data_IF_260836660820
#
_entry.id   IF_260836660820
#
_cell.length_a   1.000
_cell.length_b   1.000
_cell.length_c   1.000
_cell.angle_alpha   90.00
_cell.angle_beta   90.00
_cell.angle_gamma   90.00
#
_symmetry.space_group_name_H-M   'P 1'
#
loop_
_entity.id
_entity.type
_entity.pdbx_description
1 polymer ?
#
# COMPACT_ATOMS: atom_id res chain seq x y z
N UNK A 1 -29.86 10.81 -34.21
CA UNK A 1 -28.87 11.72 -33.60
C UNK A 1 -27.55 11.08 -32.49
N UNK A 2 -26.36 10.86 -32.37
CA UNK A 2 -25.67 10.07 -31.35
C UNK A 2 -25.66 11.38 -30.63
N UNK A 3 -26.07 11.50 -29.18
CA UNK A 3 -26.29 11.96 -27.56
C UNK A 3 -24.40 12.45 -27.86
N UNK A 4 -24.35 13.94 -26.72
CA UNK A 4 -22.89 14.16 -27.01
C UNK A 4 -22.08 13.14 -25.93
N UNK A 5 -21.23 12.91 -26.31
CA UNK A 5 -19.97 11.86 -25.82
C UNK A 5 -19.22 12.89 -24.65
N UNK A 6 -19.10 12.43 -23.21
CA UNK A 6 -18.85 13.22 -22.46
C UNK A 6 -17.30 13.67 -22.67
N UNK A 7 -16.88 14.78 -22.34
CA UNK A 7 -15.62 14.85 -22.63
C UNK A 7 -14.32 14.16 -21.82
N UNK A 8 -13.33 13.42 -22.06
CA UNK A 8 -12.67 12.29 -21.53
C UNK A 8 -11.41 13.41 -20.54
N UNK A 9 -12.07 13.22 -19.55
CA UNK A 9 -11.38 14.04 -18.13
C UNK A 9 -9.78 14.61 -18.17
N UNK A 10 -9.74 15.42 -17.29
CA UNK A 10 -8.53 16.79 -17.57
C UNK A 10 -7.18 15.56 -17.35
N UNK A 11 -5.90 16.05 -17.82
CA UNK A 11 -4.59 15.13 -17.40
C UNK A 11 -4.38 15.33 -16.06
N UNK A 12 -4.36 16.92 -15.45
CA UNK A 12 -4.38 17.15 -13.93
C UNK A 12 -5.22 16.30 -12.97
N UNK A 13 -6.17 16.15 -13.45
CA UNK A 13 -7.55 15.01 -12.91
C UNK A 13 -7.02 13.72 -12.83
N UNK A 14 -6.86 13.39 -13.58
CA UNK A 14 -6.38 11.73 -13.51
C UNK A 14 -4.87 11.89 -12.60
N UNK A 15 -4.14 12.84 -12.22
CA UNK A 15 -2.85 12.94 -11.44
C UNK A 15 -3.64 13.00 -10.21
N UNK A 16 -4.03 13.99 -10.03
CA UNK A 16 -4.70 13.87 -8.66
C UNK A 16 -5.47 12.71 -7.88
N UNK A 17 -6.18 12.45 -9.03
CA UNK A 17 -6.72 10.70 -8.62
C UNK A 17 -5.79 10.23 -8.58
N UNK A 18 -4.68 9.52 -9.13
CA UNK A 18 -3.80 8.64 -8.87
C UNK A 18 -3.22 8.89 -7.54
N UNK A 19 -2.74 9.80 -7.15
CA UNK A 19 -2.05 10.44 -5.69
C UNK A 19 -3.49 10.25 -4.72
N UNK A 20 -4.38 10.32 -4.68
CA UNK A 20 -5.43 10.16 -3.85
C UNK A 20 -5.68 8.65 -3.44
N UNK A 21 -5.63 7.78 -4.37
CA UNK A 21 -5.18 6.31 -4.71
C UNK A 21 -4.17 5.69 -3.88
N UNK A 22 -3.02 6.53 -4.11
CA UNK A 22 -1.95 6.40 -3.64
C UNK A 22 -1.77 6.41 -1.89
N UNK A 23 -2.57 7.57 -1.48
CA UNK A 23 -2.57 7.96 -0.32
C UNK A 23 -3.52 6.81 0.63
N UNK A 24 -4.36 6.77 -0.22
CA UNK A 24 -5.46 5.78 0.71
C UNK A 24 -4.39 4.12 0.63
N UNK A 25 -4.10 3.77 -0.04
CA UNK A 25 -3.74 2.72 -0.31
C UNK A 25 -2.32 2.97 0.81
N UNK A 26 -1.74 3.43 0.95
CA UNK A 26 0.03 3.70 1.74
C UNK A 26 -1.03 4.09 3.14
N UNK A 27 -2.41 4.74 3.55
CA UNK A 27 -2.80 4.37 4.39
C UNK A 27 -3.52 3.15 4.72
N UNK A 28 -4.01 2.14 4.14
CA UNK A 28 -4.35 0.99 4.04
C UNK A 28 -3.59 0.09 4.44
N UNK A 29 -2.41 -0.28 3.81
CA UNK A 29 -1.10 -0.66 4.61
C UNK A 29 -0.75 -0.54 5.69
N UNK A 30 -0.89 0.50 6.20
CA UNK A 30 -0.48 0.47 7.67
C UNK A 30 -1.42 0.23 8.92
N UNK A 31 -2.64 0.53 8.14
CA UNK A 31 -3.60 -0.20 9.71
C UNK A 31 -3.86 -1.66 9.38
N UNK A 32 -3.32 -2.35 8.25
CA UNK A 32 -3.56 -3.97 7.97
C UNK A 32 -2.37 -3.74 8.56
N UNK A 33 -1.20 -3.51 9.22
CA UNK A 33 0.10 -4.22 10.10
C UNK A 33 -0.25 -4.50 11.52
N UNK A 34 -1.76 -3.40 11.89
CA UNK A 34 -2.20 -3.37 13.18
C UNK A 34 -3.55 -3.70 13.28
N UNK A 35 -4.63 -3.68 12.65
CA UNK A 35 -5.86 -4.17 12.36
C UNK A 35 -6.14 -5.14 11.32
N UNK A 36 -4.95 -6.04 10.71
CA UNK A 36 -5.19 -7.16 10.04
C UNK A 36 -6.19 -6.38 8.10
N UNK A 37 -5.72 -7.13 7.47
CA UNK A 37 -6.52 -6.70 6.17
C UNK A 37 -8.23 -6.75 6.61
N UNK A 38 -8.50 -7.88 7.22
CA UNK A 38 -9.60 -8.04 7.58
C UNK A 38 -10.66 -6.96 8.10
N UNK A 39 -9.80 -6.25 8.96
CA UNK A 39 -10.40 -4.70 9.47
C UNK A 39 -10.31 -3.48 8.43
N UNK A 40 -9.86 -3.78 6.94
CA UNK A 40 -10.27 -2.90 6.45
C UNK A 40 -11.50 -2.83 5.46
N UNK A 41 -11.60 -1.49 5.64
CA UNK A 41 -13.26 -0.80 4.86
C UNK A 41 -13.40 0.42 4.40
N UNK A 42 -14.10 0.31 3.65
CA UNK A 42 -14.33 1.91 2.91
C UNK A 42 -14.54 3.20 4.21
N UNK A 43 -15.04 2.40 5.16
CA UNK A 43 -15.52 3.47 6.12
C UNK A 43 -14.73 3.79 7.02
N UNK A 44 -13.67 2.27 7.35
CA UNK A 44 -12.13 2.85 8.20
C UNK A 44 -11.27 3.52 7.80
N UNK A 45 -10.77 3.75 6.10
CA UNK A 45 -10.34 4.29 5.54
C UNK A 45 -10.83 5.86 5.29
N UNK A 46 -11.67 6.04 4.59
CA UNK A 46 -12.47 7.37 5.09
C UNK A 46 -12.33 7.96 6.49
N UNK A 47 -12.18 7.55 7.47
CA UNK A 47 -12.00 8.52 8.83
C UNK A 47 -10.50 8.05 8.55
N UNK A 48 -10.02 7.78 8.26
CA UNK A 48 -8.09 7.42 8.62
C UNK A 48 -7.85 8.52 7.12
N UNK A 49 -7.85 8.75 6.25
CA UNK A 49 -7.65 9.34 5.40
C UNK A 49 -8.14 10.86 5.13
N UNK A 50 -9.60 11.00 5.61
CA UNK A 50 -10.59 12.10 6.09
C UNK A 50 -10.96 12.77 4.98
N UNK A 51 -10.99 11.42 3.82
CA UNK A 51 -11.84 11.69 2.42
C UNK A 51 -13.16 11.29 3.15
N UNK A 52 -14.29 11.79 1.58
CA UNK A 52 -15.92 10.96 2.40
C UNK A 52 -15.61 9.44 1.67
N UNK A 53 -16.62 8.60 2.30
CA UNK A 53 -17.09 7.04 1.91
C UNK A 53 -16.99 7.10 0.47
N UNK A 54 -17.84 7.93 0.01
CA UNK A 54 -17.81 7.92 -1.61
C UNK A 54 -16.43 8.44 -2.54
N UNK A 55 -15.53 8.97 -1.91
CA UNK A 55 -14.79 9.65 -2.57
C UNK A 55 -13.86 8.12 -2.24
N UNK A 56 -13.34 7.59 -1.21
CA UNK A 56 -12.48 6.23 -1.42
C UNK A 56 -13.28 5.03 -1.84
N UNK A 57 -14.62 4.92 -1.69
CA UNK A 57 -15.70 4.14 -2.93
C UNK A 57 -14.75 4.14 -4.42
N UNK A 58 -15.16 5.63 -5.32
CA UNK A 58 -14.91 5.77 -6.37
C UNK A 58 -13.28 4.93 -6.95
N UNK A 59 -12.64 4.71 -6.00
CA UNK A 59 -11.23 3.90 -6.65
C UNK A 59 -11.18 2.31 -6.55
N UNK A 60 -12.17 1.85 -5.61
CA UNK A 60 -11.77 0.56 -5.09
C UNK A 60 -13.60 -0.08 -6.22
N UNK A 61 -13.41 -1.48 -6.58
CA UNK A 61 -14.38 -1.77 -6.99
C UNK A 61 -15.28 -3.14 -6.18
N UNK A 62 -14.25 -3.25 -4.72
CA UNK A 62 -14.78 -4.66 -3.65
C UNK A 62 -13.68 -3.98 -2.76
N UNK A 63 -14.27 -4.77 -1.86
CA UNK A 63 -13.34 -5.12 -0.32
C UNK A 63 -12.25 -5.52 -0.57
N UNK A 64 -12.21 -6.62 -1.79
CA UNK A 64 -11.09 -7.28 -1.91
C UNK A 64 -10.26 -6.78 -3.04
N UNK A 65 -10.64 -6.08 -3.80
CA UNK A 65 -9.71 -5.19 -4.62
C UNK A 65 -9.61 -4.06 -3.97
N UNK A 66 -9.81 -3.66 -2.88
CA UNK A 66 -9.07 -2.90 -1.99
C UNK A 66 -7.89 -3.48 -1.23
N UNK A 67 -7.94 -4.72 -0.57
CA UNK A 67 -7.27 -5.62 -0.04
C UNK A 67 -6.04 -6.34 -0.70
N UNK A 68 -6.41 -6.49 -2.03
CA UNK A 68 -5.19 -6.80 -2.62
C UNK A 68 -4.22 -5.72 -3.34
N UNK A 69 -5.03 -4.59 -3.84
CA UNK A 69 -4.29 -3.44 -3.95
C UNK A 69 -3.35 -2.92 -3.03
N UNK A 70 -3.89 -2.64 -1.50
CA UNK A 70 -3.07 -2.94 0.07
C UNK A 70 -2.19 -4.02 -0.19
N UNK A 71 -1.50 -4.85 -0.74
CA UNK A 71 -0.96 -6.12 -0.22
C UNK A 71 0.22 -5.49 -1.43
N UNK A 72 -0.11 -5.25 -2.76
CA UNK A 72 0.76 -4.78 -3.88
C UNK A 72 1.41 -3.60 -3.18
N UNK A 73 0.84 -2.36 -2.95
CA UNK A 73 1.61 -1.39 -2.08
C UNK A 73 2.44 -1.41 -1.38
N UNK A 74 1.92 -2.36 -0.30
CA UNK A 74 3.55 -3.07 0.84
C UNK A 74 4.05 -3.83 0.36
N UNK A 75 4.05 -4.91 -0.47
CA UNK A 75 5.01 -5.34 -1.42
C UNK A 75 6.40 -4.49 -1.92
N UNK A 76 5.52 -3.38 -2.44
CA UNK A 76 6.46 -2.19 -3.39
C UNK A 76 7.17 -1.85 -2.36
N UNK A 77 6.28 -1.20 -1.43
CA UNK A 77 7.23 -0.45 -0.62
C UNK A 77 8.66 -1.26 0.23
N UNK A 78 7.79 -2.92 0.79
CA UNK A 78 9.34 -3.75 1.03
C UNK A 78 10.27 -3.78 -0.09
N UNK A 79 10.22 -3.93 -1.18
CA UNK A 79 10.93 -3.95 -2.54
C UNK A 79 11.85 -3.18 -2.42
N UNK A 80 11.23 -1.51 -2.06
CA UNK A 80 12.16 -0.32 -2.21
C UNK A 80 13.33 -0.45 -0.93
N UNK A 81 12.34 -0.19 0.46
CA UNK A 81 12.95 0.00 1.60
C UNK A 81 14.34 -1.29 2.11
N UNK A 82 13.68 -2.81 1.42
CA UNK A 82 14.83 -3.60 1.77
C UNK A 82 15.42 -4.54 0.54
N UNK A 83 14.78 -4.51 -0.56
CA UNK A 83 15.49 -5.18 -1.46
C UNK A 83 16.17 -4.25 -2.33
N UNK A 84 15.74 -3.69 -3.00
CA UNK A 84 15.96 -2.74 -3.88
C UNK A 84 17.54 -1.78 -2.58
N UNK A 85 17.56 -1.50 -1.85
CA UNK A 85 18.47 -1.05 -1.05
C UNK A 85 19.70 -1.61 -0.95
N UNK A 86 19.73 -3.05 -0.81
CA UNK A 86 20.63 -4.07 -0.99
C UNK A 86 21.12 -4.41 -2.42
N UNK A 87 20.59 -4.08 -3.44
CA UNK A 87 20.51 -4.80 -4.79
C UNK A 87 21.95 -4.24 -5.27
N UNK A 88 22.94 -2.81 -4.99
CA UNK A 88 23.64 -2.90 -5.61
C UNK A 88 25.31 -3.18 -4.75
N UNK A 89 24.84 -4.12 -3.50
CA UNK A 89 26.23 -4.41 -3.47
C UNK A 89 26.71 -5.74 -3.45
N UNK A 90 28.37 -5.79 -3.78
CA UNK A 90 28.63 -7.24 -4.27
C UNK A 90 30.08 -7.07 -3.35
N UNK A 91 30.74 -8.30 -3.22
CA UNK A 91 30.41 -10.12 -3.55
C UNK A 91 28.89 -10.55 -2.82
N UNK A 92 28.15 -11.49 -3.10
CA UNK A 92 27.16 -11.84 -2.93
C UNK A 92 26.84 -11.79 -1.40
N UNK A 93 27.98 -12.11 -0.82
CA UNK A 93 27.78 -12.16 0.61
C UNK A 93 27.40 -11.33 1.54
N UNK A 94 28.65 -10.19 0.87
CA UNK A 94 28.04 -9.09 1.75
C UNK A 94 26.71 -8.37 1.37
N UNK A 95 25.75 -8.63 0.16
CA UNK A 95 24.31 -8.08 -0.34
C UNK A 95 23.66 -8.76 0.57
N UNK A 96 24.18 -10.42 1.34
CA UNK A 96 23.10 -10.62 2.28
C UNK A 96 23.24 -10.46 3.26
N UNK A 97 24.35 -9.93 3.79
CA UNK A 97 24.35 -8.99 5.20
C UNK A 97 23.57 -7.46 4.69
N UNK A 98 23.83 -6.81 3.70
CA UNK A 98 22.90 -5.43 2.95
C UNK A 98 21.82 -5.99 3.49
N UNK A 99 21.13 -6.76 2.74
CA UNK A 99 19.61 -7.44 2.94
C UNK A 99 19.35 -7.59 4.64
N UNK A 100 20.34 -8.01 5.50
CA UNK A 100 19.68 -8.27 6.52
C UNK A 100 19.55 -6.74 7.54
N UNK A 101 20.49 -5.86 7.20
CA UNK A 101 20.90 -4.62 7.89
C UNK A 101 19.44 -3.87 7.28
N UNK A 102 19.26 -3.84 5.60
CA UNK A 102 18.10 -2.77 5.51
C UNK A 102 16.83 -4.10 6.22
N UNK A 103 16.52 -5.02 5.91
CA UNK A 103 15.38 -5.48 7.04
C UNK A 103 15.23 -5.36 8.37
N UNK A 104 16.21 -5.15 9.07
CA UNK A 104 16.78 -4.77 10.56
C UNK A 104 16.45 -3.26 10.44
N UNK A 105 16.51 -2.64 9.44
CA UNK A 105 16.48 -0.90 9.79
C UNK A 105 14.91 -0.62 8.78
N UNK A 106 14.39 -1.48 8.23
CA UNK A 106 12.80 -1.14 7.75
C UNK A 106 12.05 -1.30 9.14
N UNK A 107 12.23 -2.22 9.87
CA UNK A 107 11.58 -2.73 11.24
C UNK A 107 11.65 -1.65 12.45
N UNK A 108 13.01 -1.13 12.02
CA UNK A 108 13.62 0.07 13.69
C UNK A 108 13.02 0.82 12.96
N UNK A 109 13.07 1.91 12.34
CA UNK A 109 12.56 2.51 11.65
C UNK A 109 10.47 3.11 11.79
N UNK A 110 10.14 1.58 11.41
CA UNK A 110 9.01 1.73 11.88
C UNK A 110 8.13 2.05 10.60
N UNK A 111 8.59 1.26 9.67
CA UNK A 111 8.27 1.95 8.19
C UNK A 111 6.60 2.18 8.26
N UNK A 112 6.01 0.49 8.75
CA UNK A 112 4.43 0.66 9.11
C UNK A 112 4.44 0.18 10.70
N UNK A 113 3.53 0.84 11.19
CA UNK A 113 3.39 0.82 12.51
C UNK A 113 3.48 -0.15 13.51
N UNK A 114 2.65 -1.42 12.36
CA UNK A 114 2.66 -2.78 13.41
C UNK A 114 4.18 -3.63 12.85
N UNK A 115 4.83 -2.77 12.61
CA UNK A 115 6.74 -3.48 12.24
C UNK A 115 6.43 -3.97 10.45
N UNK A 116 6.72 -5.32 9.93
CA UNK A 116 7.05 -5.35 8.85
C UNK A 116 5.64 -6.38 8.57
N UNK A 117 4.97 -5.66 7.30
CA UNK A 117 3.44 -5.88 6.86
C UNK A 117 3.52 -7.17 6.56
N UNK A 118 4.36 -7.92 6.13
CA UNK A 118 4.52 -9.29 5.78
C UNK A 118 4.51 -10.14 7.19
N UNK A 119 5.21 -9.88 8.15
CA UNK A 119 5.15 -10.57 9.28
C UNK A 119 3.69 -10.70 10.23
N UNK A 120 3.52 -9.42 10.16
CA UNK A 120 1.96 -8.37 10.87
C UNK A 120 0.93 -8.97 10.15
N UNK A 121 0.78 -9.25 9.20
CA UNK A 121 -0.10 -10.19 8.61
C UNK A 121 -0.47 -11.77 8.42
N UNK A 122 0.56 -12.49 8.79
CA UNK A 122 0.60 -13.78 8.38
C UNK A 122 -0.41 -14.72 9.07
N UNK A 123 -0.86 -14.15 10.30
CA UNK A 123 -1.93 -15.06 10.62
C UNK A 123 -2.98 -14.87 10.19
N UNK A 124 -3.37 -14.09 8.99
CA UNK A 124 -5.16 -13.99 8.65
C UNK A 124 -4.13 -14.87 7.06
N UNK A 125 -3.56 -15.33 6.37
CA UNK A 125 -2.56 -16.60 5.33
C UNK A 125 -3.12 -17.92 5.99
N UNK A 126 -3.23 -17.99 7.08
CA UNK A 126 -3.10 -19.62 7.67
C UNK A 126 -4.27 -20.04 8.05
N UNK A 127 -5.73 -19.83 8.11
CA UNK A 127 -6.95 -19.71 8.16
C UNK A 127 -7.87 -20.39 6.97
#
# INVERSE_FOLDING_TARGET
MPGPVSPARTRKERDDGRETRRRILTTAAQLATTEGLEGLSIGRLAQATGLSKSGVYAHFRSKEDLQLATVETANAIYADEVISAAAGTAPAIDRLYALCEAQLSYTERRVFAGGCFFVSSLPEFRS
#
